data_IF_693760681491
#
_entry.id   IF_693760681491
#
_cell.length_a   1.000
_cell.length_b   1.000
_cell.length_c   1.000
_cell.angle_alpha   90.00
_cell.angle_beta   90.00
_cell.angle_gamma   90.00
#
_symmetry.space_group_name_H-M   'P 1'
#
loop_
_entity.id
_entity.type
_entity.pdbx_description
1 polymer ?
#
# COMPACT_ATOMS: atom_id res chain seq x y z
N UNK A 1 -19.32 5.49 -1.03
CA UNK A 1 -18.14 5.79 -2.16
C UNK A 1 -17.72 4.48 -2.69
N UNK A 2 -16.90 4.10 -3.39
CA UNK A 2 -16.41 3.05 -3.60
C UNK A 2 -15.09 3.65 -3.16
N UNK A 3 -13.70 2.02 -2.31
CA UNK A 3 -12.87 2.20 -2.31
C UNK A 3 -11.78 1.98 -3.03
N UNK A 4 -10.49 2.65 -2.73
CA UNK A 4 -9.44 2.17 -3.42
C UNK A 4 -8.75 1.22 -2.39
N UNK A 5 -7.89 -0.23 -2.51
CA UNK A 5 -7.65 -1.00 -1.66
C UNK A 5 -5.83 -1.49 -2.53
N UNK A 6 -5.43 -1.27 -1.82
CA UNK A 6 -3.64 -1.17 -2.21
C UNK A 6 -3.03 -2.91 -1.75
N UNK A 7 -2.08 -2.81 -2.80
CA UNK A 7 -1.13 -4.14 -1.87
C UNK A 7 -0.23 -4.49 -2.76
N UNK A 8 0.84 -4.39 -2.40
CA UNK A 8 2.24 -4.47 -2.91
C UNK A 8 3.54 -4.26 -2.00
N UNK A 9 4.49 -4.46 -2.31
CA UNK A 9 6.06 -4.07 -1.27
C UNK A 9 6.24 -2.64 -1.07
N UNK A 10 7.51 -2.03 -0.68
CA UNK A 10 7.90 -1.05 0.11
C UNK A 10 7.62 0.29 -0.92
N UNK A 11 7.59 0.51 -2.16
CA UNK A 11 7.06 1.05 -3.07
C UNK A 11 5.47 1.65 -3.05
N UNK A 12 4.44 0.86 -2.63
CA UNK A 12 3.37 0.82 -2.12
C UNK A 12 3.03 1.56 -0.71
N UNK A 13 3.94 1.67 0.19
CA UNK A 13 4.17 2.20 1.34
C UNK A 13 3.77 3.58 1.50
N UNK A 14 3.16 4.25 2.59
CA UNK A 14 3.24 5.61 2.92
C UNK A 14 4.26 5.99 2.74
N UNK A 15 5.31 7.19 2.14
CA UNK A 15 6.20 7.76 1.76
C UNK A 15 6.27 8.52 3.65
N UNK A 16 7.68 8.13 4.30
CA UNK A 16 8.18 8.23 5.70
C UNK A 16 9.19 8.74 5.70
N UNK A 17 9.75 9.62 4.64
CA UNK A 17 11.06 10.22 4.42
C UNK A 17 11.75 11.27 4.78
N UNK A 18 10.52 11.99 4.75
CA UNK A 18 10.41 13.58 5.14
C UNK A 18 11.68 13.98 6.36
N UNK A 19 11.18 13.06 7.57
CA UNK A 19 11.92 13.87 8.67
C UNK A 19 13.66 13.30 8.37
N UNK A 20 13.96 12.37 7.67
CA UNK A 20 15.00 11.87 7.56
C UNK A 20 15.67 12.55 6.80
N UNK A 21 15.04 13.08 5.29
CA UNK A 21 15.71 14.08 4.35
C UNK A 21 15.87 15.77 5.37
N UNK A 22 15.08 16.07 5.60
CA UNK A 22 14.99 17.54 6.25
C UNK A 22 16.51 16.96 7.78
N UNK A 23 16.63 16.08 8.10
CA UNK A 23 17.56 16.05 9.06
C UNK A 23 19.28 16.14 8.29
N UNK A 24 19.03 15.62 6.44
CA UNK A 24 20.46 15.63 6.31
C UNK A 24 20.30 16.85 5.51
N UNK A 25 19.60 17.82 4.96
CA UNK A 25 19.29 18.92 4.19
C UNK A 25 19.39 20.06 5.84
N UNK A 26 19.56 19.90 6.94
CA UNK A 26 19.11 21.34 7.41
C UNK A 26 17.62 21.97 7.60
N UNK A 27 16.72 21.45 6.26
CA UNK A 27 15.43 22.56 6.26
C UNK A 27 14.78 21.55 6.02
N UNK A 28 13.18 22.03 6.10
CA UNK A 28 12.02 21.01 6.45
C UNK A 28 11.65 21.16 5.01
N UNK A 29 11.25 19.78 4.71
CA UNK A 29 10.53 19.88 3.15
C UNK A 29 9.29 20.98 2.74
N UNK A 30 9.90 21.59 1.74
CA UNK A 30 9.05 22.99 1.45
C UNK A 30 7.83 22.26 0.61
N UNK A 31 8.03 20.74 0.30
CA UNK A 31 6.69 20.22 -0.78
C UNK A 31 6.50 19.05 -0.07
N UNK A 32 5.29 18.83 0.03
CA UNK A 32 4.70 17.34 0.02
C UNK A 32 3.99 16.74 -0.94
N UNK A 33 4.71 15.36 -1.29
CA UNK A 33 4.44 14.76 -1.93
C UNK A 33 3.55 13.96 -1.78
N UNK A 34 2.76 13.88 -2.53
CA UNK A 34 1.30 12.57 -2.05
C UNK A 34 1.37 11.29 -3.15
N UNK A 35 1.27 10.58 -2.35
CA UNK A 35 2.17 9.07 -2.38
C UNK A 35 0.98 9.11 -4.05
N UNK A 36 1.45 8.33 -5.10
CA UNK A 36 0.59 7.80 -6.04
C UNK A 36 -0.22 7.77 -5.77
N UNK A 37 -0.52 6.24 -5.20
CA UNK A 37 -1.98 5.69 -4.76
C UNK A 37 -3.40 6.79 -4.04
N UNK A 38 -2.45 7.71 -3.55
CA UNK A 38 -3.54 9.23 -2.86
C UNK A 38 -3.82 10.30 -4.50
N UNK A 39 -2.55 10.26 -5.03
CA UNK A 39 -3.29 10.45 -6.21
C UNK A 39 -4.00 10.37 -6.82
N UNK A 40 -4.10 8.72 -7.28
CA UNK A 40 -5.02 8.00 -7.95
C UNK A 40 -6.44 7.48 -7.75
N UNK A 41 -6.19 7.62 -5.90
CA UNK A 41 -7.93 7.96 -5.44
C UNK A 41 -8.10 9.07 -5.76
N UNK A 42 -7.96 10.21 -5.74
CA UNK A 42 -8.79 11.24 -5.76
C UNK A 42 -8.83 11.97 -7.27
N UNK A 43 -8.03 11.31 -8.34
CA UNK A 43 -8.54 11.73 -9.44
C UNK A 43 -9.78 10.70 -9.81
N UNK A 44 -9.71 9.67 -9.28
CA UNK A 44 -10.89 8.52 -9.82
C UNK A 44 -12.30 8.71 -8.71
N UNK A 45 -12.06 9.09 -7.66
CA UNK A 45 -13.04 9.78 -6.62
C UNK A 45 -13.76 8.61 -5.46
N UNK A 46 -12.31 7.82 -5.55
CA UNK A 46 -12.27 6.81 -4.99
C UNK A 46 -11.51 7.24 -3.00
N UNK A 47 -12.35 6.16 -1.99
CA UNK A 47 -12.09 6.36 -1.02
C UNK A 47 -11.04 5.69 -0.34
N UNK A 48 -9.99 6.11 0.06
CA UNK A 48 -8.29 5.99 0.20
C UNK A 48 -8.06 6.31 1.52
N UNK A 49 -7.60 5.08 3.07
CA UNK A 49 -6.92 5.56 3.86
C UNK A 49 -5.95 4.29 4.18
N UNK A 50 -4.78 5.03 4.57
CA UNK A 50 -3.31 4.40 4.74
C UNK A 50 -3.54 3.31 5.80
N UNK A 51 -4.78 3.70 6.81
CA UNK A 51 -5.03 2.87 7.98
C UNK A 51 -5.97 1.70 7.90
N UNK A 52 -6.59 1.65 6.68
CA UNK A 52 -7.65 0.65 6.44
C UNK A 52 -7.41 -0.10 5.12
N UNK A 53 -7.17 0.49 4.09
CA UNK A 53 -7.57 -0.28 2.67
C UNK A 53 -5.93 -0.32 1.89
N UNK A 54 -4.84 0.56 2.78
CA UNK A 54 -3.52 0.25 2.50
C UNK A 54 -2.86 -0.69 2.91
N UNK A 55 -2.59 -2.25 2.24
CA UNK A 55 -2.10 -3.88 2.76
C UNK A 55 -0.96 -3.40 2.37
N UNK A 56 0.02 -2.67 2.14
CA UNK A 56 1.07 -2.76 1.18
C UNK A 56 2.21 -3.56 2.75
N UNK A 57 3.28 -3.96 2.20
CA UNK A 57 4.36 -4.28 3.41
C UNK A 57 5.63 -4.01 2.74
N UNK A 58 6.36 -3.12 3.18
CA UNK A 58 7.97 -3.28 2.92
C UNK A 58 8.63 -4.54 3.52
N UNK A 59 9.19 -4.93 2.36
CA UNK A 59 9.78 -6.35 1.96
C UNK A 59 9.10 -7.70 1.65
N UNK A 60 7.76 -7.39 1.38
CA UNK A 60 6.73 -8.43 0.64
C UNK A 60 7.17 -9.18 -0.41
N UNK A 61 7.17 -10.30 -0.39
CA UNK A 61 7.18 -10.91 -1.74
C UNK A 61 6.08 -10.98 -2.00
N UNK A 62 5.75 -11.46 -3.21
CA UNK A 62 4.48 -11.87 -4.21
C UNK A 62 3.51 -13.26 -3.62
N UNK A 63 3.92 -13.63 -2.49
CA UNK A 63 3.26 -14.56 -1.86
C UNK A 63 2.48 -13.97 -0.47
N UNK A 64 3.26 -13.15 0.14
CA UNK A 64 2.55 -12.01 0.68
C UNK A 64 1.59 -10.92 0.46
N UNK A 65 2.10 -10.54 -0.76
CA UNK A 65 1.05 -9.90 -1.59
C UNK A 65 -0.31 -10.50 -1.55
N UNK A 66 -0.13 -11.33 -2.33
CA UNK A 66 -1.45 -11.97 -2.95
C UNK A 66 -2.13 -12.75 -1.90
N UNK A 67 -1.73 -13.21 -0.65
CA UNK A 67 -2.12 -13.59 0.44
C UNK A 67 -3.34 -12.65 1.15
N UNK A 68 -2.62 -11.10 1.28
CA UNK A 68 -3.27 -10.15 2.00
C UNK A 68 -4.31 -9.81 0.80
N UNK A 69 -4.11 -9.89 -0.78
CA UNK A 69 -5.39 -9.82 -1.56
C UNK A 69 -6.39 -10.87 -1.34
N UNK A 70 -5.96 -11.75 -0.89
CA UNK A 70 -6.78 -12.88 -1.00
C UNK A 70 -7.75 -12.82 0.24
N UNK A 71 -7.43 -12.32 1.53
CA UNK A 71 -7.72 -11.74 3.09
C UNK A 71 -8.83 -10.60 2.13
N UNK A 72 -7.69 -9.50 2.10
CA UNK A 72 -8.76 -8.17 2.08
C UNK A 72 -10.65 -8.43 0.96
N UNK A 73 -9.89 -9.38 -0.09
CA UNK A 73 -11.60 -9.34 -1.32
C UNK A 73 -12.43 -10.31 -0.46
N UNK A 74 -12.30 -11.22 0.70
CA UNK A 74 -12.83 -11.84 1.69
C UNK A 74 -13.72 -11.24 2.45
N UNK A 75 -13.19 -9.99 2.92
CA UNK A 75 -13.90 -8.63 3.72
C UNK A 75 -15.23 -7.99 4.10
N UNK A 76 -15.96 -8.56 4.91
CA UNK A 76 -17.64 -8.04 4.69
C UNK A 76 -17.50 -6.63 3.85
N UNK A 77 -16.18 -5.83 4.40
CA UNK A 77 -16.70 -4.25 3.97
C UNK A 77 -15.63 -4.21 2.61
N UNK A 78 -15.42 -5.40 1.57
CA UNK A 78 -14.75 -5.14 0.49
C UNK A 78 -16.16 -5.34 -0.21
N UNK A 79 -16.39 -4.05 -1.47
CA UNK A 79 -17.43 -4.00 -2.45
C UNK A 79 -17.01 -4.32 -3.79
N UNK A 80 -17.12 -5.73 -4.04
CA UNK A 80 -16.95 -6.65 -5.63
C UNK A 80 -17.74 -5.57 -6.74
N UNK A 81 -18.53 -5.24 -6.26
CA UNK A 81 -18.98 -4.41 -7.61
C UNK A 81 -18.30 -3.00 -8.31
N UNK A 82 -17.89 -2.31 -6.90
CA UNK A 82 -17.43 -0.98 -7.02
C UNK A 82 -15.77 -0.92 -7.01
N UNK A 83 -15.27 -1.68 -5.36
CA UNK A 83 -14.19 -1.11 -5.26
C UNK A 83 -13.32 -1.40 -6.17
N UNK A 84 -12.09 -0.85 -6.21
CA UNK A 84 -10.78 -1.09 -6.87
C UNK A 84 -9.48 -1.38 -6.32
N UNK A 85 -9.02 -2.33 -6.79
CA UNK A 85 -7.72 -2.76 -6.26
C UNK A 85 -6.39 -2.68 -7.13
N UNK A 86 -5.54 -2.14 -6.60
CA UNK A 86 -4.29 -1.97 -7.16
C UNK A 86 -3.15 -2.72 -6.17
N UNK A 87 -2.52 -3.72 -7.49
CA UNK A 87 -1.98 -4.90 -6.95
C UNK A 87 -0.19 -4.57 -7.47
N UNK A 88 0.69 -4.43 -6.76
CA UNK A 88 2.06 -4.29 -6.86
C UNK A 88 2.77 -5.00 -7.05
N UNK A 89 3.43 -6.27 -7.89
CA UNK A 89 4.21 -7.40 -7.35
C UNK A 89 5.31 -7.13 -7.59
N UNK A 90 6.33 -7.81 -7.36
CA UNK A 90 7.23 -7.42 -6.57
C UNK A 90 8.55 -8.19 -7.74
N UNK A 91 9.31 -8.21 -7.93
CA UNK A 91 10.49 -9.22 -8.41
C UNK A 91 10.23 -10.86 -8.27
N UNK A 92 10.64 -11.76 -9.03
CA UNK A 92 10.24 -13.30 -8.85
C UNK A 92 11.11 -13.66 -7.82
N UNK A 93 12.40 -13.03 -8.03
CA UNK A 93 13.51 -13.58 -7.07
C UNK A 93 13.73 -12.94 -5.33
N UNK A 94 12.66 -12.48 -5.18
CA UNK A 94 12.16 -12.41 -3.99
C UNK A 94 10.68 -13.03 -3.29
N UNK A 95 11.48 -13.85 -2.20
CA UNK A 95 10.69 -15.27 -1.64
C UNK A 95 10.63 -14.53 -0.07
N UNK A 96 9.58 -15.04 0.10
CA UNK A 96 9.20 -14.76 1.96
C UNK A 96 10.27 -16.10 2.43
N UNK A 97 11.28 -15.50 3.40
CA UNK A 97 12.39 -16.29 3.95
C UNK A 97 11.77 -16.62 5.29
N UNK A 98 10.71 -16.41 5.42
CA UNK A 98 9.58 -16.79 6.60
C UNK A 98 8.52 -17.15 6.32
N UNK A 99 7.86 -18.54 7.47
CA UNK A 99 6.26 -18.39 6.43
C UNK A 99 5.70 -17.34 6.77
N UNK A 100 4.36 -17.22 5.99
CA UNK A 100 3.56 -16.16 5.81
C UNK A 100 2.88 -16.33 7.33
N UNK A 101 3.35 -14.75 7.90
CA UNK A 101 2.85 -14.46 9.10
C UNK A 101 1.26 -14.52 9.59
N UNK A 102 0.94 -15.73 10.39
CA UNK A 102 -0.22 -15.80 11.27
C UNK A 102 -0.66 -15.69 11.99
N UNK A 103 0.32 -13.84 12.40
CA UNK A 103 -0.06 -12.87 13.00
C UNK A 103 -0.08 -11.07 12.13
N UNK A 104 -0.64 -11.71 11.11
CA UNK A 104 -0.91 -10.17 10.47
C UNK A 104 -1.78 -9.45 11.06
#
# INVERSE_FOLDING_TARGET
MSKLWIFGDSFWCRNTLTPRYSANTGQAPTVSFDHFCEVFAKHNDLDFSWGSTALSNRGASNDIIMYYFDWATNQPNFNIDSDICLVGLTTFDRRATKPVPNDI
#
